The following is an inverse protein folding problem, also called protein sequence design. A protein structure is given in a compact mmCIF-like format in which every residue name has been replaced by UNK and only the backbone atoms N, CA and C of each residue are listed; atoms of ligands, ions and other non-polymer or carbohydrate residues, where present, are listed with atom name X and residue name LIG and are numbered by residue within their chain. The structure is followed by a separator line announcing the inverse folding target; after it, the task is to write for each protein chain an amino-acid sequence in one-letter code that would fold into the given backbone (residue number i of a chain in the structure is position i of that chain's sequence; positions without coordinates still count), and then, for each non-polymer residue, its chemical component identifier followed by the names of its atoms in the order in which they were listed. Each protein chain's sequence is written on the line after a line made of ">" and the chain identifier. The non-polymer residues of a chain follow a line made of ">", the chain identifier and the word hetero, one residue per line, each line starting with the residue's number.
data_IF_010612005618
#
_entry.id   IF_010612005618
#
_cell.length_a   1.000
_cell.length_b   1.000
_cell.length_c   1.000
_cell.angle_alpha   90.00
_cell.angle_beta   90.00
_cell.angle_gamma   90.00
#
_symmetry.space_group_name_H-M   'P 1'
#
loop_
_entity.id
_entity.type
_entity.pdbx_description
1 polymer ?
#
# COMPACT_ATOMS: atom_id res chain seq x y z
N UNK A 1 13.96 2.30 5.13
CA UNK A 1 11.83 2.39 4.74
C UNK A 1 11.58 3.21 6.04
N UNK A 2 10.76 4.06 6.15
CA UNK A 2 10.14 4.25 6.77
C UNK A 2 8.89 3.35 7.53
N UNK A 3 8.47 2.17 6.74
CA UNK A 3 7.91 1.03 7.24
C UNK A 3 8.69 0.13 8.62
N UNK A 4 10.03 -0.15 8.85
CA UNK A 4 10.82 -0.89 9.09
C UNK A 4 10.97 -0.36 10.45
N UNK A 5 10.18 1.27 11.06
CA UNK A 5 10.22 1.33 12.13
C UNK A 5 8.74 1.63 12.49
N UNK A 6 8.14 0.91 11.70
CA UNK A 6 6.39 1.16 12.14
C UNK A 6 6.44 -0.58 12.59
N UNK A 7 6.59 -1.40 11.66
CA UNK A 7 6.89 -2.86 12.37
C UNK A 7 6.98 -3.22 13.43
N UNK A 8 8.00 -2.87 14.25
CA UNK A 8 8.65 -3.02 15.39
C UNK A 8 7.77 -2.79 16.39
N UNK A 9 7.18 -1.42 16.34
CA UNK A 9 6.77 -0.62 17.00
C UNK A 9 4.48 -1.68 16.98
N UNK A 10 4.31 -2.18 15.89
CA UNK A 10 3.18 -2.93 15.90
C UNK A 10 3.26 -4.12 16.59
N UNK A 11 4.87 -4.67 16.39
CA UNK A 11 4.72 -5.77 17.53
C UNK A 11 5.02 -5.74 18.99
N UNK A 12 5.38 -4.84 19.34
CA UNK A 12 5.09 -4.87 21.00
C UNK A 12 3.99 -4.02 21.02
N UNK A 13 3.29 -2.99 19.97
CA UNK A 13 1.53 -3.32 20.92
C UNK A 13 0.59 -4.74 20.52
N UNK A 14 1.37 -5.36 19.67
CA UNK A 14 0.57 -6.83 19.43
C UNK A 14 0.96 -8.01 20.95
N UNK A 15 2.16 -7.68 21.25
CA UNK A 15 2.35 -8.36 22.47
C UNK A 15 1.42 -7.95 23.71
N UNK A 16 1.62 -6.89 23.86
CA UNK A 16 0.97 -5.92 24.66
C UNK A 16 -0.34 -5.62 24.80
N UNK A 17 -1.18 -6.27 23.71
CA UNK A 17 -2.91 -6.06 24.14
C UNK A 17 -3.76 -6.34 24.83
N UNK A 18 -3.37 -6.91 25.59
CA UNK A 18 -4.06 -7.11 26.85
C UNK A 18 -4.04 -6.80 28.20
N UNK A 19 -2.92 -5.53 27.81
CA UNK A 19 -2.65 -4.49 28.90
C UNK A 19 -3.77 -3.42 29.28
N UNK A 20 -4.50 -3.65 29.81
CA UNK A 20 -5.83 -2.28 29.95
C UNK A 20 -5.50 -1.12 30.81
N UNK A 21 -3.81 -0.60 30.43
CA UNK A 21 -3.20 0.58 31.00
C UNK A 21 -3.74 1.64 30.28
N UNK A 22 -4.03 3.13 30.81
CA UNK A 22 -4.32 3.68 30.57
C UNK A 22 -3.01 4.17 29.40
N UNK A 23 -1.89 4.40 30.25
CA UNK A 23 -0.64 4.18 29.44
C UNK A 23 -0.61 4.03 28.06
N UNK A 24 -0.99 2.41 28.11
CA UNK A 24 -0.87 2.02 27.17
C UNK A 24 -1.97 2.00 26.06
N UNK A 25 -2.94 2.09 26.07
CA UNK A 25 -4.30 2.97 25.53
C UNK A 25 -3.66 4.44 24.57
N UNK A 26 -2.93 4.82 25.43
CA UNK A 26 -2.63 6.49 25.12
C UNK A 26 -1.59 5.95 24.12
N UNK A 27 -0.97 5.58 24.09
CA UNK A 27 0.67 5.13 23.40
C UNK A 27 -0.18 4.10 21.73
N UNK A 28 -1.17 3.37 22.07
CA UNK A 28 -1.89 3.27 20.85
C UNK A 28 -2.67 3.75 20.06
N UNK A 29 -3.33 4.79 20.76
CA UNK A 29 -4.20 5.93 19.91
C UNK A 29 -3.24 6.98 18.83
N UNK A 30 -1.96 7.39 19.80
CA UNK A 30 -0.64 7.91 19.15
C UNK A 30 -0.36 7.39 17.89
N UNK A 31 -0.27 5.81 18.21
CA UNK A 31 0.67 5.13 16.62
C UNK A 31 -0.78 4.67 15.72
N UNK A 32 -1.70 4.90 15.87
CA UNK A 32 -2.83 4.59 14.64
C UNK A 32 -3.16 6.22 14.21
N UNK A 33 -2.99 7.13 15.36
CA UNK A 33 -2.47 9.08 14.65
C UNK A 33 -1.94 8.89 13.54
N UNK A 34 -0.34 8.16 13.99
CA UNK A 34 1.03 8.30 12.96
C UNK A 34 0.91 7.31 11.86
N UNK A 35 0.33 6.25 12.14
CA UNK A 35 0.28 5.37 10.47
C UNK A 35 -0.77 6.19 10.22
N UNK A 36 -2.51 6.60 10.46
CA UNK A 36 -3.42 7.40 9.39
C UNK A 36 -2.80 8.37 8.78
N UNK A 37 -2.03 9.49 9.59
CA UNK A 37 -1.10 10.24 8.75
C UNK A 37 0.31 9.85 7.54
N UNK A 38 0.92 8.46 7.71
CA UNK A 38 1.68 8.20 7.10
C UNK A 38 1.03 7.54 5.69
N UNK A 39 -0.04 7.47 5.94
CA UNK A 39 -1.18 6.33 5.15
C UNK A 39 -1.78 7.80 4.15
N UNK A 40 -1.81 9.16 4.63
CA UNK A 40 -2.34 9.89 4.36
C UNK A 40 -1.78 10.91 3.13
N UNK A 41 -0.18 10.91 3.34
CA UNK A 41 0.81 11.19 2.58
C UNK A 41 0.77 10.46 1.51
N UNK A 42 1.39 8.92 2.05
CA UNK A 42 0.96 8.11 0.51
C UNK A 42 0.47 8.19 -0.34
N UNK A 43 -1.07 8.17 0.51
CA UNK A 43 -2.17 8.04 -0.70
C UNK A 43 -2.24 9.47 -1.99
N UNK A 44 -1.82 10.65 -0.89
CA UNK A 44 -1.57 11.83 -1.80
C UNK A 44 -1.09 11.60 -2.37
N UNK A 45 0.16 11.22 -2.53
CA UNK A 45 1.51 10.80 -3.94
C UNK A 45 0.95 9.70 -4.61
N UNK A 46 -0.02 8.52 -4.57
CA UNK A 46 -0.44 7.80 -5.19
C UNK A 46 -0.96 8.10 -5.85
N UNK A 47 -2.21 9.07 -5.44
CA UNK A 47 -3.54 9.89 -6.07
C UNK A 47 -2.71 10.56 -7.55
N UNK A 48 -1.45 11.21 -7.53
CA UNK A 48 -0.73 12.17 -8.39
C UNK A 48 -0.29 11.25 -9.58
N UNK A 49 0.04 9.87 -8.88
CA UNK A 49 0.90 9.32 -9.87
C UNK A 49 -0.23 8.25 -10.65
N UNK A 50 -1.58 7.78 -10.18
CA UNK A 50 -2.26 6.45 -10.57
C UNK A 50 -3.03 7.70 -12.08
N UNK A 51 -2.82 6.94 -12.85
CA UNK A 51 -3.69 7.44 -14.16
C UNK A 51 -4.72 7.19 -14.75
N UNK A 52 -5.02 5.72 -14.07
CA UNK A 52 -6.74 5.20 -14.39
C UNK A 52 -7.57 5.34 -12.79
N UNK A 53 -8.65 6.09 -13.37
CA UNK A 53 -10.06 5.94 -12.55
C UNK A 53 -10.05 5.17 -11.56
N UNK A 54 -10.18 3.58 -11.98
CA UNK A 54 -10.13 2.42 -10.90
C UNK A 54 -9.30 2.59 -10.00
N UNK A 55 -7.96 2.76 -10.22
CA UNK A 55 -7.16 3.09 -9.10
C UNK A 55 -7.54 4.39 -8.13
N UNK A 56 -8.13 5.06 -8.50
CA UNK A 56 -8.08 6.60 -7.61
C UNK A 56 -9.48 6.31 -6.70
N UNK A 57 -10.42 5.51 -7.81
CA UNK A 57 -11.74 4.99 -6.82
C UNK A 57 -11.17 3.53 -5.43
N UNK A 58 -10.00 3.23 -5.88
CA UNK A 58 -9.68 2.02 -4.92
C UNK A 58 -8.88 2.53 -3.82
N UNK A 59 -8.18 3.98 -4.48
CA UNK A 59 -7.76 4.22 -3.56
C UNK A 59 -8.21 5.16 -2.18
N UNK A 60 -9.14 5.17 -3.04
CA UNK A 60 -10.40 6.31 -2.04
C UNK A 60 -11.10 5.44 -0.78
N UNK A 61 -11.63 4.19 -1.56
CA UNK A 61 -12.06 3.40 -0.75
C UNK A 61 -11.43 2.44 0.60
N UNK A 62 -9.76 2.50 0.47
CA UNK A 62 -9.24 2.52 1.24
C UNK A 62 -9.25 3.50 2.52
N UNK A 63 -10.08 4.68 2.28
CA UNK A 63 -9.42 5.36 3.45
C UNK A 63 -10.71 5.35 4.43
N UNK A 64 -11.57 4.46 4.23
CA UNK A 64 -13.36 3.86 4.49
C UNK A 64 -12.59 2.71 5.09
N UNK A 65 -13.98 2.09 5.93
CA UNK A 65 -14.08 0.55 6.20
C UNK A 65 -13.65 0.28 4.88
N UNK A 66 -12.89 -0.94 4.46
CA UNK A 66 -12.43 -1.44 3.46
C UNK A 66 -13.30 -2.18 2.78
N UNK A 67 -14.33 -1.81 1.88
CA UNK A 67 -15.44 -2.29 0.62
C UNK A 67 -14.51 -3.01 -0.37
N UNK A 68 -13.78 -2.70 -0.92
CA UNK A 68 -13.01 -3.24 -1.68
C UNK A 68 -12.21 -4.08 -1.36
N UNK A 69 -11.99 -5.63 -1.72
CA UNK A 69 -10.75 -6.30 -1.83
C UNK A 69 -10.36 -6.66 -2.90
N UNK A 70 -9.16 -6.42 -3.19
CA UNK A 70 -8.19 -7.10 -4.26
C UNK A 70 -8.49 -8.78 -4.45
N UNK A 71 -9.54 -8.89 -5.32
CA UNK A 71 -10.01 -10.42 -5.45
C UNK A 71 -9.12 -11.11 -6.79
N UNK A 72 -9.29 -12.31 -6.80
CA UNK A 72 -8.67 -13.51 -7.61
C UNK A 72 -8.11 -13.10 -9.12
N UNK A 73 -9.48 -12.39 -9.54
CA UNK A 73 -9.58 -11.73 -10.82
C UNK A 73 -8.20 -10.71 -10.73
N UNK A 74 -8.72 -9.75 -10.15
CA UNK A 74 -7.82 -8.50 -10.16
C UNK A 74 -5.98 -8.66 -9.86
N UNK A 75 -5.95 -9.68 -9.44
CA UNK A 75 -4.24 -10.60 -9.20
C UNK A 75 -3.93 -11.07 -10.78
N UNK A 76 -5.24 -12.11 -11.10
CA UNK A 76 -4.76 -12.53 -12.41
C UNK A 76 -4.67 -11.05 -13.85
N UNK A 77 -5.41 -10.17 -13.76
CA UNK A 77 -4.88 -9.07 -14.28
C UNK A 77 -3.79 -8.37 -14.66
N UNK A 78 -3.28 -8.25 -13.36
CA UNK A 78 -1.79 -7.16 -12.62
C UNK A 78 -0.91 -8.75 -13.29
N UNK A 79 -1.05 -10.14 -12.94
CA UNK A 79 -0.24 -10.95 -13.35
C UNK A 79 -0.01 -11.32 -15.12
N UNK A 80 -1.32 -10.63 -15.59
CA UNK A 80 -0.77 -10.36 -17.36
C UNK A 80 -0.85 -8.71 -17.70
N UNK A 81 -0.49 -7.93 -17.30
CA UNK A 81 0.09 -6.84 -17.23
C UNK A 81 1.17 -6.64 -17.12
N UNK A 82 2.00 -7.21 -16.06
CA UNK A 82 3.42 -7.38 -15.67
C UNK A 82 4.18 -8.63 -16.66
N UNK A 83 3.63 -9.48 -17.59
CA UNK A 83 4.23 -10.41 -18.66
C UNK A 83 3.85 -9.41 -20.22
N UNK A 84 2.71 -8.68 -19.84
CA UNK A 84 3.10 -7.61 -21.50
C UNK A 84 3.78 -6.82 -20.71
N UNK A 85 3.96 -6.20 -19.87
CA UNK A 85 5.37 -5.33 -19.70
C UNK A 85 6.92 -5.41 -19.98
N UNK A 86 6.82 -6.39 -19.48
CA UNK A 86 8.06 -7.84 -19.61
C UNK A 86 8.75 -7.90 -21.06
N UNK A 87 7.47 -8.29 -21.85
CA UNK A 87 7.74 -8.15 -23.25
C UNK A 87 7.83 -7.34 -24.46
N UNK A 88 7.80 -5.86 -23.56
CA UNK A 88 7.48 -4.90 -24.31
C UNK A 88 8.79 -4.13 -24.12
N UNK A 89 9.49 -4.48 -22.70
CA UNK A 89 10.67 -3.88 -22.26
C UNK A 89 11.70 -4.81 -23.00
N UNK A 90 11.56 -6.37 -23.60
CA UNK A 90 12.18 -7.00 -23.79
C UNK A 90 12.51 -6.59 -26.08
N UNK A 91 11.33 -6.23 -26.07
CA UNK A 91 11.43 -5.72 -27.32
C UNK A 91 12.16 -4.28 -27.55
N UNK A 92 11.61 -3.20 -26.98
CA UNK A 92 12.75 -2.39 -26.93
C UNK A 92 14.09 -2.29 -26.69
N UNK A 93 14.61 -3.23 -25.42
CA UNK A 93 16.24 -3.84 -25.71
C UNK A 93 16.54 -4.11 -26.75
N UNK A 94 15.71 -5.13 -27.48
CA UNK A 94 15.62 -5.71 -28.99
C UNK A 94 16.28 -4.51 -29.99
N UNK A 95 15.20 -3.75 -29.95
CA UNK A 95 15.25 -2.67 -31.19
C UNK A 95 16.63 -1.52 -30.92
N UNK A 96 16.72 -1.05 -29.24
CA UNK A 96 17.55 -0.44 -29.00
C UNK A 96 19.19 -1.28 -29.48
N UNK A 97 19.42 -2.59 -29.24
CA UNK A 97 20.93 -3.69 -30.02
C UNK A 97 20.63 -3.55 -31.66
N UNK A 98 19.50 -2.96 -32.45
CA UNK A 98 19.81 -3.18 -33.73
C UNK A 98 20.04 -1.40 -34.59
N UNK A 99 20.38 -0.49 -33.29
CA UNK A 99 20.65 0.45 -33.67
C UNK A 99 22.24 0.78 -33.29
#
# INVERSE_FOLDING_TARGET
>A
MQLEKILPEWLLFKKNKSRPSEAQRERERKFVRKVNAFFDISHANDMSMIKFEEGRKFLIDQRSERNMILRTLDKKLAAMQDRVSEHQREVLARKERAC
#
